data_IF_438745044406
#
_entry.id   IF_438745044406
#
_cell.length_a   1.000
_cell.length_b   1.000
_cell.length_c   1.000
_cell.angle_alpha   90.00
_cell.angle_beta   90.00
_cell.angle_gamma   90.00
#
_symmetry.space_group_name_H-M   'P 1'
#
loop_
_entity.id
_entity.type
_entity.pdbx_description
1 polymer ?
#
# COMPACT_ATOMS: atom_id res chain seq x y z
N UNK A 1 18.36 -34.75 -0.11
CA UNK A 1 17.62 -33.69 -0.70
C UNK A 1 18.26 -32.25 -0.37
N UNK A 2 18.51 -31.48 -1.30
CA UNK A 2 19.04 -30.18 -1.03
C UNK A 2 17.96 -29.09 -0.46
N UNK A 3 18.02 -28.56 0.91
CA UNK A 3 17.71 -27.52 1.11
C UNK A 3 17.53 -26.20 0.16
N UNK A 4 16.36 -25.56 -0.26
CA UNK A 4 16.09 -25.03 -0.99
C UNK A 4 16.20 -23.54 -0.12
N UNK A 5 17.01 -22.87 -0.20
CA UNK A 5 17.36 -21.79 0.41
C UNK A 5 15.48 -20.68 0.32
N UNK A 6 15.16 -19.76 0.84
CA UNK A 6 14.38 -19.22 1.16
C UNK A 6 14.35 -18.10 -0.11
N UNK A 7 13.81 -17.99 -1.13
CA UNK A 7 14.14 -17.08 -2.30
C UNK A 7 12.85 -15.72 -1.72
N UNK A 8 13.00 -14.37 -1.79
CA UNK A 8 12.90 -13.25 -1.51
C UNK A 8 13.64 -12.45 -2.47
N UNK A 9 12.50 -11.84 -3.54
CA UNK A 9 13.00 -10.67 -4.23
C UNK A 9 12.55 -9.17 -3.74
N UNK A 10 13.00 -8.26 -3.70
CA UNK A 10 12.64 -6.77 -3.09
C UNK A 10 13.36 -5.77 -4.25
N UNK A 11 12.28 -5.19 -5.05
CA UNK A 11 12.61 -4.00 -5.99
C UNK A 11 12.87 -3.08 -5.18
N UNK A 12 13.79 -2.40 -5.35
CA UNK A 12 14.37 -0.92 -4.47
C UNK A 12 14.87 0.36 -5.71
N UNK A 13 14.12 1.54 -5.15
CA UNK A 13 14.29 2.82 -5.83
C UNK A 13 15.32 3.13 -5.86
N UNK A 14 16.33 2.93 -5.02
CA UNK A 14 17.78 3.76 -5.18
C UNK A 14 18.74 2.70 -4.91
N UNK A 15 19.80 3.27 -4.82
CA UNK A 15 21.37 2.36 -4.50
C UNK A 15 21.26 1.96 -2.99
N UNK A 16 21.00 0.94 -2.04
CA UNK A 16 20.81 0.26 -1.19
C UNK A 16 22.40 -0.25 -0.77
N UNK A 17 23.46 0.34 0.00
CA UNK A 17 24.35 -0.44 0.37
C UNK A 17 23.78 -1.32 1.73
N UNK A 18 24.09 -2.67 1.37
CA UNK A 18 24.07 -3.81 2.20
C UNK A 18 22.27 -4.17 2.92
N UNK A 19 21.80 -4.20 1.86
CA UNK A 19 20.35 -4.49 2.40
C UNK A 19 20.08 -6.05 2.85
N UNK A 20 19.41 -5.89 4.36
CA UNK A 20 19.27 -7.25 4.83
C UNK A 20 17.84 -7.19 5.06
N UNK A 21 17.25 -8.31 4.75
CA UNK A 21 15.98 -8.82 4.86
C UNK A 21 16.08 -9.88 6.06
N UNK A 22 15.48 -10.45 6.66
CA UNK A 22 15.01 -11.06 7.82
C UNK A 22 13.28 -11.28 7.91
N UNK A 23 13.82 -12.63 7.55
CA UNK A 23 12.22 -13.51 8.16
C UNK A 23 11.80 -14.41 9.83
N UNK A 24 11.05 -14.23 10.30
CA UNK A 24 10.92 -15.42 11.32
C UNK A 24 9.32 -15.07 11.52
N UNK A 25 9.15 -16.54 11.79
CA UNK A 25 7.92 -16.67 12.53
C UNK A 25 7.48 -16.13 13.90
N UNK A 26 6.34 -16.53 14.15
CA UNK A 26 5.59 -15.76 15.02
C UNK A 26 4.78 -16.62 15.62
N UNK A 27 4.99 -17.09 17.06
CA UNK A 27 4.34 -17.78 17.79
C UNK A 27 2.80 -17.25 18.36
N UNK A 28 3.07 -15.88 18.76
CA UNK A 28 1.93 -14.95 19.09
C UNK A 28 2.36 -13.44 19.19
N UNK A 29 1.08 -12.57 18.72
CA UNK A 29 1.21 -11.54 17.86
C UNK A 29 1.26 -10.77 19.30
N UNK A 30 1.89 -9.24 18.69
CA UNK A 30 2.16 -8.25 19.62
C UNK A 30 0.83 -8.12 19.90
N UNK A 31 0.14 -7.13 21.31
CA UNK A 31 -0.63 -6.88 22.10
C UNK A 31 -0.95 -5.65 21.42
N UNK A 32 -0.68 -4.96 20.25
CA UNK A 32 -0.63 -4.15 19.14
C UNK A 32 -1.18 -4.38 18.53
N UNK A 33 -1.09 -5.76 17.96
CA UNK A 33 -1.70 -6.51 16.41
C UNK A 33 -2.70 -7.09 16.66
N UNK A 34 -3.80 -7.04 16.24
CA UNK A 34 -5.11 -7.39 16.34
C UNK A 34 -5.13 -8.73 15.23
N UNK A 35 -5.77 -9.84 15.80
CA UNK A 35 -6.21 -11.18 15.01
C UNK A 35 -6.21 -10.63 13.84
N UNK A 36 -5.55 -11.52 12.10
CA UNK A 36 -5.83 -11.88 10.87
C UNK A 36 -7.45 -12.33 10.98
N UNK A 37 -7.56 -11.74 9.79
CA UNK A 37 -8.86 -12.72 9.24
C UNK A 37 -8.87 -13.64 9.04
N UNK A 38 -10.02 -14.82 9.55
CA UNK A 38 -9.89 -16.49 9.65
C UNK A 38 -8.74 -17.43 10.67
N UNK A 39 -8.55 -18.78 9.95
CA UNK A 39 -7.62 -19.33 10.63
C UNK A 39 -5.93 -19.27 10.53
N UNK A 40 -5.09 -18.12 11.58
CA UNK A 40 -4.26 -18.33 10.87
C UNK A 40 -3.24 -19.50 11.07
N UNK A 41 -2.99 -20.08 10.00
CA UNK A 41 -2.15 -21.22 9.82
C UNK A 41 -0.39 -21.20 9.99
N UNK A 42 -0.09 -19.61 9.62
CA UNK A 42 1.51 -19.15 10.04
C UNK A 42 1.62 -17.82 10.09
N UNK A 43 2.13 -17.02 10.83
CA UNK A 43 2.04 -15.91 11.19
C UNK A 43 3.40 -15.54 11.02
N UNK A 44 4.39 -14.66 10.41
CA UNK A 44 5.77 -14.00 9.82
C UNK A 44 5.83 -12.63 10.13
N UNK A 45 6.98 -12.35 10.71
CA UNK A 45 7.78 -11.24 10.70
C UNK A 45 8.54 -10.60 9.45
N UNK A 46 8.21 -9.90 8.84
CA UNK A 46 9.30 -9.66 7.25
C UNK A 46 9.93 -8.37 7.60
N UNK A 47 11.38 -8.46 8.16
CA UNK A 47 11.94 -6.98 8.62
C UNK A 47 13.36 -6.64 7.88
N UNK A 48 13.55 -5.37 7.30
CA UNK A 48 14.39 -4.85 6.41
C UNK A 48 15.41 -3.65 7.09
N UNK A 49 16.53 -3.91 6.81
CA UNK A 49 17.54 -2.52 6.94
C UNK A 49 17.20 -1.22 5.93
N UNK A 50 16.49 -1.47 4.86
CA UNK A 50 16.13 -0.05 4.26
C UNK A 50 15.29 0.64 4.63
N UNK A 51 15.06 1.79 4.52
CA UNK A 51 14.20 2.86 4.99
C UNK A 51 12.82 2.30 4.05
N UNK A 52 11.29 2.57 4.77
CA UNK A 52 10.75 2.22 3.48
C UNK A 52 10.46 2.71 2.88
N UNK A 53 10.59 4.33 2.81
CA UNK A 53 10.73 4.76 1.20
C UNK A 53 11.41 4.38 -0.18
N UNK A 54 12.55 3.72 0.47
CA UNK A 54 13.33 2.91 -0.92
C UNK A 54 13.08 1.52 -1.03
N UNK A 55 12.02 1.31 -0.69
CA UNK A 55 12.08 -0.24 -0.51
C UNK A 55 10.66 -0.24 -1.53
N UNK A 56 10.64 -0.61 -2.64
CA UNK A 56 9.66 -0.71 -3.64
C UNK A 56 8.86 -1.77 -2.91
N UNK A 57 7.95 -2.72 -4.07
CA UNK A 57 7.44 -3.99 -4.86
C UNK A 57 8.70 -5.02 -4.32
N UNK A 58 8.11 -5.79 -3.38
CA UNK A 58 8.38 -7.63 -3.16
C UNK A 58 8.11 -8.43 -3.14
N UNK A 59 8.42 -9.60 -3.88
CA UNK A 59 7.65 -11.14 -3.65
C UNK A 59 8.64 -11.87 -3.13
N UNK A 60 7.58 -13.00 -2.09
CA UNK A 60 8.19 -13.53 -0.92
C UNK A 60 7.38 -14.72 -1.03
N UNK A 61 8.38 -15.63 -0.56
CA UNK A 61 7.60 -17.17 -1.11
C UNK A 61 7.41 -17.62 0.46
N UNK A 62 6.44 -18.43 0.96
CA UNK A 62 6.17 -18.92 2.20
C UNK A 62 5.76 -20.81 1.76
N UNK A 63 6.10 -21.52 2.77
CA UNK A 63 5.86 -22.90 2.53
C UNK A 63 5.23 -23.35 4.12
N UNK A 64 3.69 -23.83 3.91
CA UNK A 64 2.85 -24.13 5.04
C UNK A 64 2.67 -25.63 4.57
N UNK A 65 2.40 -26.12 5.63
CA UNK A 65 1.82 -27.69 5.95
C UNK A 65 0.00 -27.54 5.31
N UNK A 66 -0.09 -28.57 4.20
CA UNK A 66 -1.04 -28.93 3.48
C UNK A 66 -2.19 -29.34 4.71
N UNK A 67 -1.87 -30.30 5.57
CA UNK A 67 -2.43 -30.32 7.01
C UNK A 67 -2.99 -29.50 7.21
N UNK A 68 -2.56 -28.43 7.51
CA UNK A 68 -2.88 -27.51 7.84
C UNK A 68 -3.43 -26.51 7.20
N UNK A 69 -3.82 -26.29 6.07
CA UNK A 69 -4.97 -25.96 5.17
C UNK A 69 -6.19 -26.50 4.62
N UNK A 70 -7.58 -25.76 4.86
CA UNK A 70 -8.44 -26.88 3.81
C UNK A 70 -8.56 -26.65 2.68
N UNK A 71 -7.51 -26.75 2.04
CA UNK A 71 -7.55 -26.53 0.34
C UNK A 71 -6.93 -25.30 0.00
N UNK A 72 -6.11 -25.23 -1.13
CA UNK A 72 -5.50 -24.44 -1.43
C UNK A 72 -6.09 -23.08 -2.17
N UNK A 73 -7.37 -23.04 -2.43
CA UNK A 73 -8.28 -21.82 -3.17
C UNK A 73 -8.76 -21.55 -1.81
N UNK A 74 -8.68 -21.46 -0.46
CA UNK A 74 -9.02 -21.04 1.00
C UNK A 74 -8.18 -20.73 1.70
N UNK A 75 -6.87 -20.51 0.77
CA UNK A 75 -5.57 -19.54 1.99
C UNK A 75 -5.00 -18.41 0.78
N UNK A 76 -4.95 -17.41 1.94
CA UNK A 76 -4.80 -16.22 1.51
C UNK A 76 -3.64 -15.62 2.02
N UNK A 77 -2.67 -14.79 2.01
CA UNK A 77 -1.64 -13.89 2.60
C UNK A 77 -2.40 -12.49 3.10
N UNK A 78 -2.10 -12.13 4.20
CA UNK A 78 -2.53 -11.24 4.53
C UNK A 78 -1.27 -10.11 4.92
N UNK A 79 -0.82 -8.53 4.86
CA UNK A 79 -0.03 -8.14 5.62
C UNK A 79 -1.01 -7.18 6.63
N UNK A 80 -0.39 -6.65 7.61
CA UNK A 80 -0.72 -5.71 8.70
C UNK A 80 -0.40 -4.44 8.21
N UNK A 81 -0.97 -3.37 8.30
CA UNK A 81 -1.03 -1.89 8.00
C UNK A 81 -1.85 -0.86 8.28
N UNK A 82 -1.14 0.00 9.10
CA UNK A 82 -2.05 0.97 9.09
C UNK A 82 -3.54 0.37 10.57
N UNK A 83 -2.59 -0.75 11.28
CA UNK A 83 -3.66 -1.33 11.82
C UNK A 83 -5.17 -2.37 11.62
N UNK A 84 -4.56 -2.56 10.14
CA UNK A 84 -5.59 -3.47 9.45
C UNK A 84 -4.92 -4.39 9.03
N UNK A 85 -5.57 -5.97 8.63
CA UNK A 85 -5.02 -6.73 7.72
C UNK A 85 -5.44 -6.41 6.45
N UNK A 86 -4.63 -6.28 5.31
CA UNK A 86 -5.04 -5.92 4.13
C UNK A 86 -4.70 -7.19 3.33
N UNK A 87 -5.76 -7.88 2.22
CA UNK A 87 -5.07 -8.71 1.58
C UNK A 87 -4.17 -8.42 0.78
N UNK A 88 -3.51 -9.50 0.39
CA UNK A 88 -2.08 -9.63 -0.80
C UNK A 88 -2.74 -10.12 -1.99
N UNK A 89 -2.34 -10.10 -3.27
CA UNK A 89 -2.49 -10.69 -4.04
C UNK A 89 -1.46 -12.24 -4.17
N UNK A 90 -2.38 -13.23 -3.70
CA UNK A 90 -1.39 -14.71 -3.55
C UNK A 90 -1.80 -15.31 -4.16
N UNK A 91 -0.54 -16.17 -4.90
CA UNK A 91 -0.80 -16.88 -6.07
C UNK A 91 -0.26 -18.38 -5.31
N UNK A 92 -0.91 -19.65 -5.43
CA UNK A 92 -0.45 -21.13 -5.22
C UNK A 92 0.79 -21.28 -6.32
N UNK A 93 2.20 -21.35 -5.89
CA UNK A 93 3.34 -21.75 -7.10
C UNK A 93 3.49 -23.13 -6.64
N UNK A 94 3.60 -24.14 -5.91
CA UNK A 94 3.47 -25.39 -5.73
C UNK A 94 2.69 -25.60 -4.51
N UNK A 95 1.70 -27.22 -4.67
CA UNK A 95 1.29 -27.73 -4.41
C UNK A 95 1.49 -29.33 -4.51
N UNK A 96 1.64 -30.00 -3.69
CA UNK A 96 2.04 -31.56 -2.78
C UNK A 96 0.99 -32.20 -1.86
N UNK A 97 1.36 -33.24 -1.59
CA UNK A 97 0.49 -34.14 -0.29
C UNK A 97 0.87 -33.33 0.92
N UNK A 98 1.85 -33.28 1.04
CA UNK A 98 2.32 -32.29 2.29
C UNK A 98 2.56 -31.36 2.57
N UNK A 99 2.99 -30.28 1.62
CA UNK A 99 3.98 -28.89 1.43
C UNK A 99 2.85 -27.89 -0.01
N UNK A 100 1.99 -26.86 0.63
CA UNK A 100 1.78 -25.88 -0.06
C UNK A 100 2.44 -24.42 -0.06
N UNK A 101 3.17 -24.03 -0.93
CA UNK A 101 4.16 -22.75 -1.46
C UNK A 101 3.15 -22.09 -1.85
N UNK A 102 3.23 -20.56 -1.02
CA UNK A 102 2.34 -19.90 -1.60
C UNK A 102 3.48 -18.69 -2.02
N UNK A 103 3.40 -17.88 -2.96
CA UNK A 103 4.31 -15.78 -3.73
C UNK A 103 2.87 -15.65 -2.59
N UNK A 104 3.49 -14.38 -2.27
CA UNK A 104 2.68 -12.99 -2.45
C UNK A 104 3.66 -11.96 -2.22
N UNK A 105 2.86 -10.73 -3.04
CA UNK A 105 3.40 -9.28 -3.35
C UNK A 105 2.63 -8.42 -2.58
N UNK A 106 4.04 -7.84 -2.21
CA UNK A 106 3.85 -6.87 -1.34
C UNK A 106 4.69 -4.86 -1.22
N UNK A 107 4.07 -4.47 -1.02
CA UNK A 107 4.36 -3.37 -1.22
C UNK A 107 5.55 -2.66 0.04
N UNK A 108 5.69 -3.54 0.82
CA UNK A 108 6.52 -3.46 2.21
C UNK A 108 6.74 -4.44 3.09
N UNK A 109 7.28 -4.20 4.08
CA UNK A 109 7.99 -5.28 4.60
C UNK A 109 6.92 -4.82 5.96
N UNK A 110 6.12 -5.98 6.52
CA UNK A 110 5.39 -5.83 8.24
C UNK A 110 5.19 -7.63 8.61
N UNK A 111 4.33 -7.27 9.90
CA UNK A 111 3.81 -8.67 10.18
C UNK A 111 2.51 -8.96 8.99
N UNK A 112 2.91 -10.53 8.54
CA UNK A 112 2.12 -11.57 7.63
C UNK A 112 1.56 -12.30 7.78
N UNK A 113 0.25 -12.38 8.03
CA UNK A 113 -0.57 -13.99 8.64
C UNK A 113 -1.35 -14.81 6.80
N UNK A 114 -0.33 -16.43 6.76
CA UNK A 114 -1.15 -16.78 5.98
C UNK A 114 -2.72 -17.30 6.67
N UNK A 115 -3.99 -17.19 6.34
CA UNK A 115 -4.77 -17.81 6.75
C UNK A 115 -5.38 -18.65 5.89
N UNK A 116 -6.12 -19.87 6.14
CA UNK A 116 -7.41 -20.02 5.71
C UNK A 116 -8.71 -19.65 6.20
N UNK A 117 -9.46 -19.66 5.40
CA UNK A 117 -11.09 -19.74 5.01
C UNK A 117 -11.52 -20.65 6.12
N UNK A 118 -12.21 -20.97 6.96
CA UNK A 118 -13.19 -21.67 7.38
C UNK A 118 -14.45 -21.64 6.47
N UNK A 119 -15.18 -22.60 6.13
CA UNK A 119 -16.62 -22.23 5.73
C UNK A 119 -17.83 -21.36 6.50
N UNK A 120 -17.64 -20.37 6.83
CA UNK A 120 -18.53 -20.01 7.21
C UNK A 120 -17.56 -18.38 7.61
N UNK A 121 -17.90 -16.93 6.75
CA UNK A 121 -17.63 -15.58 7.50
C UNK A 121 -16.38 -14.86 7.26
N UNK A 122 -15.48 -14.62 7.40
CA UNK A 122 -15.69 -13.28 6.97
C UNK A 122 -15.53 -12.43 5.74
N UNK A 123 -16.24 -11.18 4.73
CA UNK A 123 -16.33 -10.64 3.87
C UNK A 123 -14.96 -9.35 4.27
N UNK A 124 -13.31 -9.67 4.21
CA UNK A 124 -12.61 -9.09 4.01
C UNK A 124 -13.31 -8.17 2.65
N UNK A 125 -13.25 -6.75 2.94
CA UNK A 125 -13.16 -6.31 1.56
C UNK A 125 -12.20 -6.37 0.41
N UNK A 126 -11.96 -6.40 -0.76
CA UNK A 126 -11.38 -6.55 -1.46
C UNK A 126 -11.09 -5.14 -1.68
N UNK A 127 -9.91 -4.78 -0.76
CA UNK A 127 -9.22 -3.35 -1.50
C UNK A 127 -7.53 -4.52 -1.95
N UNK A 128 -7.70 -4.84 -2.89
CA UNK A 128 -6.75 -5.49 -3.85
C UNK A 128 -5.46 -3.92 -4.03
N UNK A 129 -4.82 -3.64 -3.21
CA UNK A 129 -3.52 -2.50 -3.21
C UNK A 129 -2.78 -2.30 -4.81
N UNK A 130 -4.06 -2.07 -5.82
CA UNK A 130 -3.62 -1.46 -6.94
C UNK A 130 -2.64 -0.01 -7.03
N UNK A 131 -1.61 -0.80 -6.88
CA UNK A 131 -0.06 -0.02 -7.90
C UNK A 131 -0.82 1.11 -8.70
N UNK A 132 -0.85 2.06 -8.75
CA UNK A 132 -1.56 3.51 -9.44
C UNK A 132 0.24 3.71 -9.92
N UNK A 133 0.79 2.90 -11.47
CA UNK A 133 1.93 3.08 -11.63
C UNK A 133 1.42 4.73 -12.69
N UNK A 134 2.26 5.63 -11.99
CA UNK A 134 1.68 7.06 -12.76
C UNK A 134 2.79 6.93 -14.11
N UNK A 135 2.53 6.17 -15.08
CA UNK A 135 3.18 6.09 -16.63
C UNK A 135 2.45 7.47 -17.50
N UNK A 136 2.68 8.73 -17.79
CA UNK A 136 2.53 10.00 -18.36
C UNK A 136 2.79 8.80 -19.87
N UNK A 137 1.80 8.12 -20.59
CA UNK A 137 1.45 7.92 -21.88
C UNK A 137 1.12 9.07 -22.94
N UNK A 138 1.62 9.98 -23.31
CA UNK A 138 1.26 10.47 -24.35
C UNK A 138 0.32 10.11 -25.37
N UNK A 139 -0.72 10.45 -25.95
CA UNK A 139 -1.77 10.01 -27.40
C UNK A 139 -2.80 11.17 -27.48
N UNK A 140 -2.43 11.74 -27.69
CA UNK A 140 -3.18 12.86 -28.91
C UNK A 140 -4.16 12.23 -29.71
N UNK A 141 -5.76 11.82 -30.17
CA UNK A 141 -6.05 11.01 -30.97
C UNK A 141 -7.40 12.43 -31.12
N UNK A 142 -7.06 13.02 -32.79
CA UNK A 142 -8.03 14.15 -33.41
C UNK A 142 -9.61 13.26 -33.14
N UNK A 143 -10.84 14.24 -33.52
CA UNK A 143 -11.58 14.32 -34.23
C UNK A 143 -12.57 15.57 -33.95
N UNK A 144 -12.58 15.64 -35.59
CA UNK A 144 -12.66 17.38 -36.66
C UNK A 144 -14.40 16.64 -37.06
N UNK A 145 -14.81 18.15 -36.54
CA UNK A 145 -16.43 18.22 -37.48
C UNK A 145 -17.51 18.30 -36.42
N UNK A 146 -18.51 19.51 -36.83
CA UNK A 146 -18.49 20.27 -37.64
C UNK A 146 -19.77 21.32 -38.18
N UNK A 147 -20.01 22.86 -38.14
CA UNK A 147 -20.68 23.24 -38.13
C UNK A 147 -22.12 23.43 -37.90
N UNK A 148 -23.21 24.48 -37.41
CA UNK A 148 -23.47 25.78 -38.51
C UNK A 148 -24.35 26.28 -37.65
N UNK A 149 -24.49 27.99 -37.81
CA UNK A 149 -25.73 28.58 -37.64
C UNK A 149 -26.25 28.78 -36.44
N UNK A 150 -25.96 30.45 -35.76
CA UNK A 150 -26.11 31.80 -35.58
C UNK A 150 -27.91 32.00 -34.87
N UNK A 151 -28.17 33.13 -34.57
CA UNK A 151 -27.42 34.21 -34.88
C UNK A 151 -28.08 35.88 -33.91
N UNK A 152 -27.81 37.10 -33.88
CA UNK A 152 -28.01 37.92 -33.37
C UNK A 152 -29.14 39.08 -33.34
N UNK A 153 -29.81 39.67 -32.32
CA UNK A 153 -29.44 40.98 -32.04
C UNK A 153 -29.20 41.33 -30.70
N UNK A 154 -28.19 41.54 -30.26
CA UNK A 154 -28.26 43.63 -29.26
C UNK A 154 -29.46 44.15 -29.19
N UNK A 155 -29.57 44.18 -27.70
CA UNK A 155 -30.06 45.55 -26.63
C UNK A 155 -28.96 46.57 -26.05
N UNK A 156 -28.81 47.29 -26.41
CA UNK A 156 -27.48 48.09 -26.03
C UNK A 156 -28.88 49.05 -24.45
N UNK A 157 -28.13 49.49 -23.40
CA UNK A 157 -28.79 50.48 -22.52
C UNK A 157 -27.38 50.88 -21.36
N UNK A 158 -26.82 52.44 -22.09
CA UNK A 158 -25.66 52.85 -21.92
C UNK A 158 -26.15 53.33 -20.00
N UNK A 159 -25.22 53.35 -19.11
CA UNK A 159 -24.79 54.79 -18.16
C UNK A 159 -23.44 54.64 -17.94
N UNK A 160 -22.50 55.63 -17.93
CA UNK A 160 -21.36 55.73 -17.19
C UNK A 160 -21.53 56.73 -16.30
N UNK A 161 -20.38 57.20 -15.23
CA UNK A 161 -19.41 56.41 -14.74
C UNK A 161 -19.30 56.99 -13.19
N UNK A 162 -18.41 56.46 -12.35
CA UNK A 162 -18.10 56.70 -11.38
C UNK A 162 -16.88 55.39 -10.60
N UNK A 163 -15.64 56.04 -11.16
CA UNK A 163 -13.67 56.13 -10.28
C UNK A 163 -13.58 54.59 -9.57
N UNK A 164 -12.52 54.41 -10.20
CA UNK A 164 -11.19 54.13 -10.25
C UNK A 164 -10.38 53.53 -10.08
N UNK A 165 -9.24 54.32 -11.03
CA UNK A 165 -8.24 54.10 -10.88
C UNK A 165 -7.62 52.40 -11.73
N UNK A 166 -7.26 52.44 -12.42
CA UNK A 166 -5.99 51.17 -13.12
C UNK A 166 -4.65 51.19 -12.34
N UNK A 167 -3.58 50.14 -12.47
CA UNK A 167 -3.66 49.02 -13.20
C UNK A 167 -2.86 47.90 -12.96
N UNK A 168 -3.11 46.92 -13.34
CA UNK A 168 -1.71 45.64 -13.03
C UNK A 168 -1.16 45.33 -12.47
N UNK A 169 -1.23 43.90 -12.09
CA UNK A 169 -0.05 43.20 -12.29
C UNK A 169 -0.36 41.45 -12.06
N UNK A 170 -0.29 40.85 -13.51
CA UNK A 170 0.24 39.34 -14.07
C UNK A 170 -0.28 38.08 -13.14
N UNK A 171 -1.23 38.01 -13.36
CA UNK A 171 -1.67 35.96 -12.48
C UNK A 171 -0.39 34.73 -12.70
N UNK A 172 -0.68 34.01 -12.01
CA UNK A 172 -0.01 32.91 -12.47
C UNK A 172 -0.97 31.97 -11.62
N UNK A 173 -1.76 30.87 -11.94
CA UNK A 173 -2.77 29.72 -11.39
C UNK A 173 -2.09 29.17 -9.75
N UNK A 174 -2.53 28.81 -8.49
CA UNK A 174 -2.59 28.03 -7.94
C UNK A 174 -1.17 27.49 -7.09
N UNK A 175 -1.15 28.68 -6.61
CA UNK A 175 0.23 28.10 -5.08
C UNK A 175 -0.45 29.14 -3.46
N UNK A 176 -1.34 28.62 -2.79
CA UNK A 176 -1.79 29.37 -1.32
C UNK A 176 -0.49 28.73 -0.70
N UNK A 177 0.10 29.92 0.15
CA UNK A 177 0.97 29.35 0.79
C UNK A 177 0.60 29.32 2.22
N UNK A 178 0.78 28.24 2.61
CA UNK A 178 -0.16 27.98 4.12
C UNK A 178 1.07 27.76 5.37
N UNK A 179 1.96 28.48 6.20
CA UNK A 179 2.49 27.91 6.94
C UNK A 179 1.87 27.92 8.54
N UNK A 180 2.06 26.85 9.17
CA UNK A 180 2.45 26.79 10.50
C UNK A 180 2.86 25.94 11.10
N UNK A 181 3.63 26.32 12.25
CA UNK A 181 4.70 25.77 13.12
C UNK A 181 3.73 24.99 14.32
N UNK A 182 4.71 23.89 14.48
CA UNK A 182 4.50 22.92 16.46
C UNK A 182 4.92 22.04 16.58
N UNK A 183 6.05 22.39 16.90
CA UNK A 183 7.06 20.91 17.73
C UNK A 183 7.23 21.33 18.77
N UNK A 184 6.76 20.42 19.92
CA UNK A 184 7.50 20.31 21.09
C UNK A 184 7.35 18.95 21.40
N UNK A 185 8.70 18.79 21.87
CA UNK A 185 9.44 17.32 22.15
C UNK A 185 9.30 17.49 23.73
N UNK A 186 9.18 16.27 24.54
CA UNK A 186 8.85 16.15 25.83
C UNK A 186 9.03 15.08 26.41
N UNK A 187 10.48 14.48 26.60
CA UNK A 187 11.09 12.97 27.71
C UNK A 187 10.74 13.49 28.66
N UNK A 188 10.04 12.23 29.12
CA UNK A 188 9.74 11.64 30.55
C UNK A 188 10.11 10.14 30.57
N UNK A 189 11.08 9.43 30.80
CA UNK A 189 12.18 8.63 31.22
C UNK A 189 12.69 8.28 32.92
N UNK A 190 11.08 7.85 33.47
CA UNK A 190 11.46 7.48 34.91
C UNK A 190 10.41 6.56 35.21
N UNK A 191 10.47 5.17 34.93
CA UNK A 191 9.57 4.16 35.08
C UNK A 191 10.55 2.96 35.54
N UNK A 192 11.85 2.95 34.73
CA UNK A 192 12.39 1.29 35.11
C UNK A 192 12.98 1.26 36.70
N UNK A 193 12.09 0.21 37.55
CA UNK A 193 13.21 -0.43 38.45
C UNK A 193 11.71 -1.46 39.04
N UNK A 194 12.38 -2.58 38.57
CA UNK A 194 12.06 -4.32 39.52
C UNK A 194 10.79 -4.64 39.79
N UNK A 195 10.24 -5.54 39.91
CA UNK A 195 11.15 -7.18 40.41
C UNK A 195 10.67 -7.96 39.52
N UNK A 196 11.56 -9.23 39.10
CA UNK A 196 12.14 -10.09 40.04
C UNK A 196 11.32 -11.06 40.88
#
# INVERSE_FOLDING_TARGET
AARECPRARVDVSSTVERLRVNASSVVSLPASVDQPPGEAVEVLNLSTSAEASVVGNASFQVRVSSAAVSGTANVTVYRYHEAEWNRLETTVVRETETEVVLRAETPGFSYFAVSSRERGEQTATDTTQTTTSGGTGDTSTETEGGRTTSEQPTSESDTEPSGSTEPTTTGAPGFTVSAAVGAVVSFVLLGYRRRE
#
